data_IF_486122010322
#
_entry.id   IF_486122010322
#
_cell.length_a   1.000
_cell.length_b   1.000
_cell.length_c   1.000
_cell.angle_alpha   90.00
_cell.angle_beta   90.00
_cell.angle_gamma   90.00
#
_symmetry.space_group_name_H-M   'P 1'
#
loop_
_entity.id
_entity.type
_entity.pdbx_description
1 polymer ?
#
# COMPACT_ATOMS: atom_id res chain seq x y z
N UNK A 1 52.93 -39.03 -18.22
CA UNK A 1 51.30 -38.79 -18.49
C UNK A 1 50.44 -39.76 -18.31
N UNK A 2 49.11 -40.00 -17.64
CA UNK A 2 48.68 -38.75 -16.88
C UNK A 2 47.55 -38.94 -16.23
N UNK A 3 47.21 -38.14 -15.22
CA UNK A 3 46.79 -38.30 -13.71
C UNK A 3 45.06 -38.47 -14.39
N UNK A 4 44.46 -39.87 -13.31
CA UNK A 4 42.85 -39.90 -13.59
C UNK A 4 42.69 -39.07 -12.39
N UNK A 5 41.85 -38.30 -12.58
CA UNK A 5 40.73 -37.22 -11.54
C UNK A 5 39.63 -37.62 -11.32
N UNK A 6 39.36 -38.06 -9.77
CA UNK A 6 37.70 -38.62 -10.00
C UNK A 6 36.80 -37.27 -9.62
N UNK A 7 36.07 -36.88 -10.79
CA UNK A 7 35.28 -36.08 -10.34
C UNK A 7 33.75 -36.00 -9.51
N UNK A 8 33.86 -35.60 -8.15
CA UNK A 8 32.78 -35.27 -7.42
C UNK A 8 31.05 -34.53 -7.72
N UNK A 9 30.65 -35.13 -7.88
CA UNK A 9 29.13 -33.88 -8.32
C UNK A 9 29.04 -33.22 -6.95
N UNK A 10 29.02 -32.16 -6.72
CA UNK A 10 28.05 -31.76 -5.27
C UNK A 10 26.92 -31.21 -6.35
N UNK A 11 26.13 -31.86 -5.72
CA UNK A 11 24.50 -31.15 -5.81
C UNK A 11 24.43 -30.13 -4.68
N UNK A 12 24.47 -28.79 -5.41
CA UNK A 12 23.77 -27.39 -4.48
C UNK A 12 22.61 -27.34 -4.72
N UNK A 13 21.91 -27.75 -3.58
CA UNK A 13 20.66 -27.63 -3.53
C UNK A 13 20.37 -25.97 -3.56
N UNK A 14 19.57 -24.90 -4.22
CA UNK A 14 19.08 -24.04 -4.42
C UNK A 14 17.83 -23.62 -3.38
N UNK A 15 18.51 -23.07 -2.45
CA UNK A 15 17.64 -22.70 -1.41
C UNK A 15 16.96 -21.13 -2.06
N UNK A 16 15.48 -21.69 -1.96
CA UNK A 16 14.27 -20.38 -2.70
C UNK A 16 14.64 -19.37 -1.50
N UNK A 17 15.34 -18.07 -2.49
CA UNK A 17 15.85 -16.70 -1.28
C UNK A 17 14.25 -16.45 -1.06
N UNK A 18 14.29 -16.69 0.08
CA UNK A 18 12.91 -15.51 1.02
C UNK A 18 13.28 -14.27 0.36
N UNK A 19 12.55 -13.59 -0.14
CA UNK A 19 11.96 -11.78 -0.16
C UNK A 19 11.99 -12.02 0.99
N UNK A 20 13.13 -12.05 2.03
CA UNK A 20 12.90 -10.69 2.93
C UNK A 20 13.23 -9.37 2.32
N UNK A 21 12.10 -8.67 2.52
CA UNK A 21 11.99 -7.41 2.13
C UNK A 21 11.63 -6.54 3.19
N UNK A 22 13.17 -6.76 4.00
CA UNK A 22 13.23 -6.00 5.35
C UNK A 22 12.86 -4.19 5.31
N UNK A 23 11.62 -4.15 5.57
CA UNK A 23 10.85 -2.92 5.90
C UNK A 23 11.81 -2.26 6.92
N UNK A 24 12.08 -0.34 6.02
CA UNK A 24 13.00 0.49 6.70
C UNK A 24 11.91 0.46 8.30
N UNK A 25 12.80 -0.03 9.20
CA UNK A 25 12.03 0.62 10.27
C UNK A 25 12.55 1.91 10.48
N UNK A 26 12.58 3.03 10.11
CA UNK A 26 12.64 4.46 10.09
C UNK A 26 11.28 4.78 11.26
N UNK A 27 11.40 4.97 12.29
CA UNK A 27 10.40 5.05 13.49
C UNK A 27 9.52 6.42 13.12
N UNK A 28 9.33 7.04 12.31
CA UNK A 28 8.47 8.11 11.93
C UNK A 28 7.47 8.05 10.53
N UNK A 29 7.71 6.82 9.87
CA UNK A 29 6.49 6.77 8.93
C UNK A 29 5.97 5.65 9.05
N UNK A 30 4.36 5.95 9.63
CA UNK A 30 3.37 4.65 9.42
C UNK A 30 3.57 3.56 7.68
N UNK A 31 4.17 3.01 8.41
CA UNK A 31 4.56 1.83 6.92
C UNK A 31 3.43 0.51 6.97
N UNK A 32 2.45 0.98 5.82
CA UNK A 32 1.36 0.02 5.84
C UNK A 32 2.03 -1.13 4.86
N UNK A 33 1.75 -2.42 5.11
CA UNK A 33 2.48 -3.71 4.74
C UNK A 33 1.48 -3.71 3.73
N UNK A 34 2.11 -4.53 2.51
CA UNK A 34 0.83 -5.12 1.72
C UNK A 34 -0.24 -5.56 1.61
N UNK A 35 -1.35 -5.29 1.51
CA UNK A 35 -2.19 -6.13 1.68
C UNK A 35 -2.55 -7.30 0.76
N UNK A 36 -2.61 -8.17 1.89
CA UNK A 36 -3.65 -9.86 1.37
C UNK A 36 -4.16 -9.98 -0.86
N UNK A 37 -3.96 -10.43 -1.25
CA UNK A 37 -3.93 -10.37 -2.32
C UNK A 37 -3.75 -8.85 -3.16
N UNK A 38 -2.80 -8.47 -2.49
CA UNK A 38 -1.78 -7.60 -3.76
C UNK A 38 -0.96 -8.74 -5.25
N UNK A 39 -1.18 -7.68 -6.24
CA UNK A 39 -0.65 -8.51 -7.31
C UNK A 39 0.41 -7.62 -7.54
N UNK A 40 0.61 -6.69 -6.98
CA UNK A 40 1.86 -6.01 -7.33
C UNK A 40 1.93 -4.90 -6.26
N UNK A 41 3.14 -4.44 -5.48
CA UNK A 41 3.65 -2.99 -5.24
C UNK A 41 3.92 -2.36 -6.35
N UNK A 42 3.28 -1.34 -5.59
CA UNK A 42 4.17 0.17 -7.15
C UNK A 42 4.65 1.05 -6.67
N UNK A 43 5.02 1.16 -5.45
CA UNK A 43 5.44 2.29 -4.84
C UNK A 43 5.50 3.66 -4.60
N UNK A 44 6.30 4.43 -5.12
CA UNK A 44 5.70 5.79 -5.20
C UNK A 44 4.39 6.76 -6.63
N UNK A 45 4.38 5.19 -7.47
CA UNK A 45 3.97 5.63 -8.58
C UNK A 45 4.25 6.33 -9.64
N UNK A 46 4.97 7.77 -9.48
CA UNK A 46 5.98 8.48 -9.96
C UNK A 46 5.80 8.27 -11.54
N UNK A 47 5.23 9.02 -11.90
CA UNK A 47 4.82 8.62 -13.38
C UNK A 47 3.72 8.00 -13.89
N UNK A 48 2.55 7.32 -13.06
CA UNK A 48 1.28 6.92 -13.22
C UNK A 48 0.51 7.75 -13.47
N UNK A 49 -0.04 7.85 -14.11
CA UNK A 49 -1.54 8.93 -14.65
C UNK A 49 -2.81 8.55 -13.74
N UNK A 50 -2.61 7.16 -13.47
CA UNK A 50 -4.45 6.89 -12.15
C UNK A 50 -3.96 6.90 -11.00
N UNK A 51 -2.11 6.35 -10.54
CA UNK A 51 -1.37 7.81 -8.79
C UNK A 51 -1.97 8.74 -8.93
N UNK A 52 -1.52 9.17 -10.18
CA UNK A 52 -1.60 10.92 -9.89
C UNK A 52 -2.82 11.04 -9.71
N UNK A 53 -3.43 11.07 -10.43
CA UNK A 53 -5.70 11.50 -10.65
C UNK A 53 -6.21 10.90 -9.04
N UNK A 54 -5.91 9.86 -8.54
CA UNK A 54 -5.89 9.11 -7.24
C UNK A 54 -5.62 10.30 -6.53
N UNK A 55 -3.89 10.67 -6.32
CA UNK A 55 -3.45 11.30 -5.49
C UNK A 55 -3.66 12.76 -5.24
N UNK A 56 -4.29 13.02 -6.61
CA UNK A 56 -4.72 14.73 -6.90
C UNK A 56 -6.40 14.44 -6.34
N UNK A 57 -7.24 13.38 -6.58
CA UNK A 57 -8.67 13.30 -5.93
C UNK A 57 -8.45 13.12 -4.10
N UNK A 58 -7.64 12.71 -3.52
CA UNK A 58 -7.34 12.67 -2.41
C UNK A 58 -7.10 13.95 -1.70
N UNK A 59 -5.83 15.07 -2.63
CA UNK A 59 -5.65 16.19 -2.06
C UNK A 59 -7.10 17.05 -2.25
N UNK A 60 -7.23 17.06 -3.07
CA UNK A 60 -9.11 17.94 -3.20
C UNK A 60 -9.64 17.20 -1.76
N UNK A 61 -9.97 16.26 -1.84
CA UNK A 61 -10.73 15.80 -0.46
C UNK A 61 -10.43 15.97 0.80
N UNK A 62 -9.39 16.05 0.53
CA UNK A 62 -8.69 16.39 2.62
C UNK A 62 -8.32 18.08 2.51
N UNK A 63 -8.64 18.50 1.38
CA UNK A 63 -8.67 19.67 1.29
C UNK A 63 -7.68 21.12 2.14
N UNK A 64 -7.86 21.70 2.59
CA UNK A 64 -6.50 22.93 3.19
C UNK A 64 -6.13 22.07 5.05
N UNK A 65 -6.90 21.40 5.25
CA UNK A 65 -6.95 20.59 6.86
C UNK A 65 -5.54 20.05 6.88
N UNK A 66 -4.87 19.10 5.74
CA UNK A 66 -4.10 18.00 5.58
C UNK A 66 -3.12 18.70 4.52
N UNK A 67 -1.89 18.24 4.24
CA UNK A 67 -0.66 18.04 2.87
C UNK A 67 -0.71 16.40 3.01
N UNK A 68 -0.53 15.96 1.89
CA UNK A 68 -0.08 14.88 1.19
C UNK A 68 1.22 14.74 1.53
N UNK A 69 2.25 13.88 2.27
CA UNK A 69 3.58 13.72 2.71
C UNK A 69 4.60 13.07 1.66
N UNK A 70 3.53 11.62 1.63
CA UNK A 70 4.28 10.63 0.83
C UNK A 70 3.08 9.54 0.53
N UNK A 71 2.92 9.08 -0.74
CA UNK A 71 1.87 8.11 -0.84
C UNK A 71 2.69 6.81 -1.58
N UNK A 72 1.78 5.82 -1.29
CA UNK A 72 2.19 4.78 -1.96
C UNK A 72 1.06 3.70 -2.47
N UNK A 73 1.30 2.80 -3.31
CA UNK A 73 0.40 2.45 -4.82
C UNK A 73 0.76 1.36 -4.83
N UNK A 74 -0.68 0.26 -4.35
CA UNK A 74 -0.71 -1.27 -4.74
C UNK A 74 -1.68 -1.41 -6.06
N UNK A 75 -1.50 -2.36 -6.98
CA UNK A 75 -2.19 -3.40 -7.77
C UNK A 75 -2.73 -4.28 -6.91
N UNK A 76 -4.12 -4.21 -6.58
CA UNK A 76 -4.99 -5.48 -6.27
C UNK A 76 -5.46 -6.08 -7.29
N UNK A 77 -6.08 -7.42 -6.87
CA UNK A 77 -6.83 -8.13 -7.74
C UNK A 77 -8.02 -7.77 -7.46
N UNK A 78 -8.91 -8.11 -9.14
CA UNK A 78 -10.27 -7.39 -9.36
C UNK A 78 -11.33 -7.92 -8.05
N UNK A 79 -11.16 -8.88 -7.65
CA UNK A 79 -12.06 -9.71 -6.78
C UNK A 79 -12.03 -8.97 -5.42
N UNK A 80 -10.79 -8.43 -5.05
CA UNK A 80 -10.85 -7.49 -3.98
C UNK A 80 -11.85 -6.13 -4.04
N UNK A 81 -12.95 -6.05 -2.88
CA UNK A 81 -13.43 -4.66 -2.91
C UNK A 81 -12.82 -3.97 -1.58
N UNK A 82 -13.42 -2.47 -1.73
CA UNK A 82 -13.52 -2.05 -0.88
C UNK A 82 -13.22 -2.22 0.55
N UNK A 83 -14.42 -3.04 1.11
CA UNK A 83 -14.88 -3.18 2.54
C UNK A 83 -13.58 -3.97 3.15
N UNK A 84 -13.12 -4.96 1.75
CA UNK A 84 -11.68 -5.49 2.81
C UNK A 84 -10.66 -5.01 2.58
N UNK A 85 -10.44 -3.99 1.87
CA UNK A 85 -9.08 -2.75 2.04
C UNK A 85 -9.55 -2.01 3.14
N UNK A 86 -10.59 -1.25 3.22
CA UNK A 86 -10.84 -0.70 4.20
C UNK A 86 -10.50 -0.90 5.72
N UNK A 87 -11.29 -2.44 5.99
CA UNK A 87 -11.56 -3.57 7.06
C UNK A 87 -9.23 -3.83 7.38
N UNK A 88 -8.67 -4.01 6.18
CA UNK A 88 -7.47 -4.63 6.74
C UNK A 88 -6.40 -3.11 7.27
N UNK A 89 -6.88 -1.75 6.84
CA UNK A 89 -6.02 -0.68 6.78
C UNK A 89 -6.71 -0.48 8.39
N UNK A 90 -7.79 -0.72 8.58
CA UNK A 90 -8.21 -0.60 9.83
C UNK A 90 -7.81 -0.94 11.16
N UNK A 91 -7.57 -2.56 10.77
CA UNK A 91 -6.84 -3.16 11.70
C UNK A 91 -5.58 -3.26 11.71
N UNK A 92 -4.78 -2.05 10.77
CA UNK A 92 -2.97 -2.11 10.86
C UNK A 92 -3.24 -0.48 11.90
N UNK A 93 -4.15 0.17 11.75
CA UNK A 93 -4.58 1.36 12.47
C UNK A 93 -5.06 0.94 14.08
N UNK A 94 -5.87 0.22 14.43
CA UNK A 94 -6.66 0.50 15.41
C UNK A 94 -5.55 -0.12 17.00
N UNK A 95 -5.72 0.91 17.77
CA UNK A 95 -4.77 -0.14 19.01
C UNK A 95 -6.04 -1.06 19.81
N UNK A 96 -6.77 -1.15 19.76
CA UNK A 96 -7.68 -1.97 19.95
C UNK A 96 -8.62 -3.32 19.31
N UNK A 97 -8.58 -3.00 18.05
CA UNK A 97 -9.45 -3.88 17.20
C UNK A 97 -10.55 -3.35 16.27
N UNK A 98 -10.86 -2.72 17.06
CA UNK A 98 -12.11 -1.62 15.95
C UNK A 98 -11.79 -0.75 15.20
N UNK A 99 -12.11 -0.68 14.08
CA UNK A 99 -11.79 0.36 12.73
C UNK A 99 -12.34 1.80 13.06
N UNK A 100 -11.53 3.26 13.42
CA UNK A 100 -11.98 4.46 13.54
C UNK A 100 -13.15 4.31 12.39
N UNK A 101 -14.15 5.01 12.60
CA UNK A 101 -15.60 5.13 11.70
C UNK A 101 -14.76 6.07 10.68
N UNK A 102 -14.28 6.07 9.77
CA UNK A 102 -13.41 7.00 8.61
C UNK A 102 -14.97 8.05 8.35
N UNK A 103 -14.31 9.34 8.12
CA UNK A 103 -15.17 10.15 7.21
C UNK A 103 -15.45 9.75 6.07
N UNK A 104 -16.34 8.86 5.93
CA UNK A 104 -17.15 8.48 4.93
C UNK A 104 -17.05 9.91 3.74
N UNK A 105 -16.60 10.18 2.27
CA UNK A 105 -16.43 11.36 1.22
C UNK A 105 -17.51 10.27 0.51
N UNK A 106 -18.97 10.09 0.79
CA UNK A 106 -19.50 10.08 -0.57
C UNK A 106 -20.21 10.67 -1.33
N UNK A 107 -19.55 10.79 -2.79
CA UNK A 107 -20.21 11.98 -3.35
C UNK A 107 -19.53 11.37 -5.25
N UNK A 108 -19.77 10.06 -5.33
CA UNK A 108 -19.22 9.97 -7.13
C UNK A 108 -17.97 10.04 -7.29
N UNK A 109 -16.99 9.61 -6.43
CA UNK A 109 -15.30 9.98 -6.73
C UNK A 109 -14.75 8.71 -5.64
N UNK A 110 -13.86 8.35 -6.23
CA UNK A 110 -13.16 7.17 -5.68
C UNK A 110 -13.13 6.60 -3.80
N UNK A 111 -13.15 5.91 -3.82
CA UNK A 111 -13.30 5.67 -2.44
C UNK A 111 -12.17 5.78 -1.48
N UNK A 112 -12.68 6.99 -0.46
CA UNK A 112 -11.57 7.43 0.44
C UNK A 112 -11.91 7.24 2.06
N UNK A 113 -11.18 6.81 2.44
CA UNK A 113 -10.89 6.34 4.20
C UNK A 113 -9.74 7.59 4.54
N UNK A 114 -10.57 8.55 5.54
CA UNK A 114 -9.28 9.42 6.18
C UNK A 114 -9.36 9.28 7.67
N UNK A 115 -8.01 9.15 7.93
CA UNK A 115 -7.78 8.74 9.71
C UNK A 115 -6.95 9.79 10.15
N UNK A 116 -7.98 10.86 10.86
CA UNK A 116 -7.07 11.98 11.57
C UNK A 116 -6.10 11.45 12.55
N UNK A 117 -4.91 12.31 12.90
CA UNK A 117 -3.85 12.64 13.87
C UNK A 117 -4.83 11.70 15.40
N UNK A 118 -4.51 10.77 15.88
CA UNK A 118 -4.36 10.69 17.20
C UNK A 118 -3.79 9.36 18.18
N UNK A 119 -3.53 9.61 19.23
CA UNK A 119 -3.02 8.90 20.11
C UNK A 119 -1.48 9.29 19.63
N UNK A 120 -0.90 9.66 19.14
CA UNK A 120 0.80 9.63 19.05
C UNK A 120 0.70 9.43 16.86
N UNK A 121 -0.10 9.06 16.44
CA UNK A 121 0.15 8.39 15.21
C UNK A 121 -0.39 9.15 13.96
N UNK A 122 0.31 9.54 13.16
CA UNK A 122 0.18 10.72 12.13
C UNK A 122 -1.03 10.08 11.42
N UNK A 123 -1.53 11.31 10.88
CA UNK A 123 -3.06 11.55 9.72
C UNK A 123 -2.61 10.99 8.80
N UNK A 124 -3.81 9.82 8.36
CA UNK A 124 -3.12 9.24 7.17
C UNK A 124 -4.64 8.96 6.02
N UNK A 125 -4.63 8.90 4.90
CA UNK A 125 -6.12 8.51 3.99
C UNK A 125 -5.28 6.87 3.28
N UNK A 126 -6.69 6.49 2.97
CA UNK A 126 -6.46 5.39 1.89
C UNK A 126 -7.41 5.73 0.82
N UNK A 127 -7.36 5.47 -0.40
CA UNK A 127 -8.00 5.62 -1.07
C UNK A 127 -8.26 4.37 -2.79
N UNK A 128 -9.59 4.48 -3.04
CA UNK A 128 -9.14 2.91 -4.17
C UNK A 128 -9.95 3.20 -5.56
N UNK A 129 -9.02 3.61 -6.61
CA UNK A 129 -9.75 4.18 -8.13
C UNK A 129 -10.91 3.29 -8.13
N UNK A 130 -11.95 4.19 -8.36
CA UNK A 130 -13.53 3.64 -8.88
C UNK A 130 -13.01 2.70 -10.49
N UNK A 131 -12.47 3.64 -10.92
CA UNK A 131 -11.95 2.57 -12.29
C UNK A 131 -11.04 1.38 -12.35
N UNK A 132 -11.15 0.21 -13.12
CA UNK A 132 -10.07 -0.38 -13.00
C UNK A 132 -8.80 0.09 -13.90
N UNK A 133 -7.44 -0.21 -13.25
CA UNK A 133 -6.53 -0.40 -14.21
C UNK A 133 -7.03 -1.43 -16.03
N UNK A 134 -5.92 -0.56 -16.65
CA UNK A 134 -6.37 -1.53 -18.01
C UNK A 134 -6.33 -3.30 -17.83
N UNK A 135 -5.77 -3.33 -16.86
CA UNK A 135 -5.40 -4.82 -16.83
C UNK A 135 -6.13 -5.67 -15.93
N UNK A 136 -7.43 -4.79 -15.49
CA UNK A 136 -8.79 -5.12 -14.37
C UNK A 136 -8.60 -5.56 -13.37
N UNK A 137 -7.10 -5.06 -12.68
CA UNK A 137 -6.82 -4.60 -11.43
C UNK A 137 -7.14 -3.37 -10.36
N UNK A 138 -7.35 -3.17 -9.28
CA UNK A 138 -7.61 -2.06 -8.79
C UNK A 138 -6.29 -1.19 -8.21
N UNK A 139 -6.85 -0.59 -8.54
CA UNK A 139 -5.60 0.60 -7.54
C UNK A 139 -6.17 0.76 -6.60
N UNK A 140 -5.36 0.88 -5.51
CA UNK A 140 -5.52 0.96 -4.25
C UNK A 140 -4.11 2.21 -3.62
N UNK A 141 -4.27 3.73 -3.10
CA UNK A 141 -3.15 4.44 -2.67
C UNK A 141 -3.75 4.44 -0.90
N UNK A 142 -2.12 4.50 -0.41
CA UNK A 142 -1.92 5.16 0.79
C UNK A 142 -1.52 5.78 0.79
N UNK A 143 -1.79 7.18 1.95
CA UNK A 143 -1.17 8.45 1.50
C UNK A 143 -1.04 9.15 3.42
N UNK A 144 0.29 8.92 3.56
CA UNK A 144 0.62 9.86 4.79
C UNK A 144 0.32 11.17 4.99
N UNK A 145 -0.61 11.96 5.69
CA UNK A 145 -0.83 13.43 6.04
C UNK A 145 0.02 13.71 7.23
N UNK A 146 0.46 14.92 6.37
CA UNK A 146 0.48 16.42 7.68
C UNK A 146 0.26 17.65 7.43
N UNK A 147 0.94 18.01 8.50
CA UNK A 147 -0.28 19.64 8.25
C UNK A 147 0.34 19.91 7.07
N UNK A 148 -0.88 21.30 6.76
CA UNK A 148 -0.87 21.87 5.65
C UNK A 148 0.54 22.57 5.37
#
# INVERSE_FOLDING_TARGET
MTRAAITIIMLALATPAACSAQAPQDGTRMMIAAPPGTAKDLGSAAGDPAATALAALVARQIGGDYRIQSARFFRMQAVIGWNSVSKFVAGQRSSTGMPPSPRFHDGGLDLIDLYPAEGGKPAFAVAMAQEPLADGGKLVGYFELGPP
#
